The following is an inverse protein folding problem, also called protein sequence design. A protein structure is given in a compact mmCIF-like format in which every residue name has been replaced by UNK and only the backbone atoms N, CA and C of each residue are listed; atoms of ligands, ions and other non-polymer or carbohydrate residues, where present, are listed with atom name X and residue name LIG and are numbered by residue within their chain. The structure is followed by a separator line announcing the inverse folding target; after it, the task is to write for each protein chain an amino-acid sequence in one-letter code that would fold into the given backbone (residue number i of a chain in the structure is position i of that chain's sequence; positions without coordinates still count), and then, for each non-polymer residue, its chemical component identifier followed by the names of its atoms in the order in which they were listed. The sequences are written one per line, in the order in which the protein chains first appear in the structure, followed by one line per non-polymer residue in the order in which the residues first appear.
data_IF_934484000539
#
_entry.id   IF_934484000539
#
_cell.length_a   1.000
_cell.length_b   1.000
_cell.length_c   1.000
_cell.angle_alpha   90.00
_cell.angle_beta   90.00
_cell.angle_gamma   90.00
#
_symmetry.space_group_name_H-M   'P 1'
#
loop_
_entity.id
_entity.type
_entity.pdbx_description
1 polymer ?
#
# COMPACT_ATOMS: atom_id res chain seq x y z
N UNK A 1 13.79 -3.32 1.10
CA UNK A 1 12.92 -4.12 1.54
C UNK A 1 13.85 -5.54 1.39
N UNK A 2 13.11 -6.65 2.43
CA UNK A 2 13.98 -8.08 2.01
C UNK A 2 12.84 -8.64 1.03
N UNK A 3 12.79 -8.72 0.60
CA UNK A 3 11.61 -9.25 -0.86
C UNK A 3 11.40 -10.77 -1.01
N UNK A 4 11.98 -11.60 -0.26
CA UNK A 4 11.78 -13.16 -0.15
C UNK A 4 10.97 -14.03 0.10
N UNK A 5 9.58 -12.95 0.54
CA UNK A 5 7.98 -13.49 0.50
C UNK A 5 7.10 -12.66 0.29
N UNK A 6 7.08 -12.24 -0.16
CA UNK A 6 6.12 -10.63 -0.53
C UNK A 6 5.08 -11.33 -1.50
N UNK A 7 4.13 -11.57 -1.50
CA UNK A 7 3.07 -11.50 -2.47
C UNK A 7 3.02 -10.36 -3.10
N UNK A 8 3.52 -10.03 -3.87
CA UNK A 8 3.57 -9.05 -5.03
C UNK A 8 2.47 -9.47 -6.05
N UNK A 9 1.15 -8.99 -6.35
CA UNK A 9 0.57 -9.23 -7.80
C UNK A 9 0.42 -8.46 -9.30
N UNK A 10 0.02 -8.84 -9.91
CA UNK A 10 -0.24 -8.54 -11.23
C UNK A 10 1.36 -7.69 -11.50
N UNK A 11 2.46 -8.06 -11.32
CA UNK A 11 3.60 -7.39 -11.81
C UNK A 11 3.99 -5.78 -10.95
N UNK A 12 3.30 -5.82 -9.81
CA UNK A 12 3.47 -5.20 -8.74
C UNK A 12 5.23 -5.39 -8.55
N UNK A 13 5.70 -4.10 -8.22
CA UNK A 13 7.45 -4.54 -7.73
C UNK A 13 7.95 -3.95 -6.73
N UNK A 14 8.60 -4.49 -6.19
CA UNK A 14 8.78 -3.35 -4.54
C UNK A 14 8.94 -1.84 -4.69
N UNK A 15 9.60 -1.45 -5.69
CA UNK A 15 9.97 -0.08 -6.08
C UNK A 15 8.21 0.48 -5.89
N UNK A 16 7.60 0.25 -6.82
CA UNK A 16 5.92 0.88 -6.44
C UNK A 16 5.21 0.47 -5.25
N UNK A 17 5.73 -0.43 -4.37
CA UNK A 17 4.94 -0.32 -3.12
C UNK A 17 6.26 0.82 -1.77
N UNK A 18 7.21 0.91 -2.52
CA UNK A 18 7.82 1.95 -1.49
C UNK A 18 7.75 3.55 -1.50
N UNK A 19 7.21 3.16 -3.61
CA UNK A 19 6.92 4.98 -3.47
C UNK A 19 5.37 5.00 -3.00
N UNK A 20 4.75 4.74 -2.67
CA UNK A 20 3.18 4.88 -2.51
C UNK A 20 3.36 5.65 -0.49
N UNK A 21 4.27 5.01 0.31
CA UNK A 21 4.88 5.46 1.03
C UNK A 21 5.46 6.74 1.48
N UNK A 22 6.02 7.33 0.17
CA UNK A 22 7.11 8.39 0.05
C UNK A 22 5.70 9.18 -0.41
N UNK A 23 5.16 8.72 -1.14
CA UNK A 23 3.83 9.84 -1.44
C UNK A 23 2.47 10.37 -0.41
N UNK A 24 1.73 10.64 -0.46
CA UNK A 24 0.38 11.01 -0.11
C UNK A 24 -0.39 9.33 0.00
N UNK A 25 -0.50 8.77 1.22
CA UNK A 25 -1.03 7.68 1.34
C UNK A 25 -2.25 7.98 2.31
N UNK A 26 -3.59 7.16 2.40
CA UNK A 26 -4.44 6.95 3.16
C UNK A 26 -4.25 5.75 3.82
N UNK A 27 -3.71 5.82 5.32
CA UNK A 27 -3.65 4.36 6.38
C UNK A 27 -5.08 3.90 6.94
N UNK A 28 -5.54 2.71 6.55
CA UNK A 28 -6.44 1.95 7.35
C UNK A 28 -6.13 1.01 8.32
N UNK A 29 -6.83 1.29 8.86
CA UNK A 29 -6.47 -0.04 10.15
C UNK A 29 -7.23 -1.29 9.89
N UNK A 30 -6.69 -2.40 9.46
CA UNK A 30 -6.82 -4.21 9.48
C UNK A 30 -7.02 -4.82 10.29
N UNK A 31 -8.09 -5.86 10.16
CA UNK A 31 -7.99 -7.11 11.63
C UNK A 31 -6.33 -7.33 11.60
N UNK A 32 -6.51 -8.00 13.14
CA UNK A 32 -4.86 -8.44 13.43
C UNK A 32 -4.22 -7.85 13.72
N UNK A 33 -3.78 -6.07 13.81
CA UNK A 33 -2.85 -6.01 14.08
C UNK A 33 -2.46 -5.54 12.09
N UNK A 34 -2.96 -5.60 11.62
CA UNK A 34 -2.12 -5.26 10.03
C UNK A 34 -2.91 -3.93 9.65
N UNK A 35 -2.04 -3.19 8.42
CA UNK A 35 -2.78 -2.47 8.02
C UNK A 35 -2.92 -2.34 6.25
N UNK A 36 -3.51 -1.33 5.61
CA UNK A 36 -4.05 -1.31 4.54
C UNK A 36 -3.74 0.17 3.82
N UNK A 37 -2.09 0.23 3.56
CA UNK A 37 -2.10 1.84 2.75
C UNK A 37 -2.48 1.57 1.29
N UNK A 38 -3.75 3.06 1.04
CA UNK A 38 -3.25 3.26 -0.12
C UNK A 38 -3.09 4.56 -0.28
N UNK A 39 -2.21 4.03 -2.05
CA UNK A 39 -1.32 4.91 -2.25
C UNK A 39 -1.18 4.92 -3.87
N UNK A 40 -0.58 6.17 -3.93
CA UNK A 40 -0.35 6.82 -5.58
C UNK A 40 1.24 6.17 -6.25
N UNK A 41 1.64 5.64 -7.04
CA UNK A 41 3.02 5.47 -7.52
C UNK A 41 3.47 6.34 -8.17
N UNK A 42 4.23 6.84 -8.83
CA UNK A 42 4.83 7.93 -9.64
C UNK A 42 4.50 8.18 -11.30
N UNK A 43 4.13 6.56 -11.51
CA UNK A 43 3.35 6.69 -12.62
C UNK A 43 2.29 7.02 -12.21
N UNK A 44 1.33 6.75 -11.31
CA UNK A 44 -0.06 6.64 -10.98
C UNK A 44 -0.60 6.06 -10.92
N UNK A 45 0.15 4.82 -10.96
CA UNK A 45 -1.02 3.38 -10.42
C UNK A 45 -1.24 3.60 -8.89
N UNK A 46 -2.55 3.22 -8.57
CA UNK A 46 -2.95 3.21 -7.49
C UNK A 46 -3.42 1.62 -6.66
N UNK A 47 -2.33 1.48 -5.81
CA UNK A 47 -2.28 0.57 -4.72
C UNK A 47 -2.72 0.18 -3.62
N UNK A 48 -3.33 -0.64 -3.38
CA UNK A 48 -3.39 -1.25 -1.72
C UNK A 48 -2.66 -2.19 -1.65
N UNK A 49 -1.74 -1.40 -0.51
CA UNK A 49 -0.53 -2.44 0.61
C UNK A 49 -0.74 -3.09 2.00
N UNK A 50 -1.03 -3.96 1.96
CA UNK A 50 -1.32 -4.53 3.22
C UNK A 50 -0.10 -4.98 3.82
N UNK A 51 0.20 -4.83 5.09
CA UNK A 51 1.38 -4.72 5.76
C UNK A 51 1.39 -4.80 7.24
N UNK A 52 2.01 -5.12 8.22
CA UNK A 52 2.84 -5.40 9.40
C UNK A 52 3.26 -4.41 9.58
N UNK A 53 3.22 -3.67 11.21
CA UNK A 53 4.19 -2.40 11.21
C UNK A 53 4.80 -3.31 12.92
N UNK A 54 6.35 -3.87 12.64
CA UNK A 54 6.98 -3.88 13.33
C UNK A 54 7.32 -3.33 14.39
N UNK A 55 7.35 -1.87 14.02
CA UNK A 55 8.01 -1.18 15.41
C UNK A 55 9.32 -0.49 14.29
N UNK A 56 9.62 0.88 15.15
CA UNK A 56 10.94 1.53 14.68
C UNK A 56 10.73 1.98 13.03
N UNK A 57 9.67 2.40 12.73
CA UNK A 57 9.71 2.49 11.46
C UNK A 57 9.07 1.18 10.42
N UNK A 58 9.66 -0.03 10.78
CA UNK A 58 10.01 -0.95 9.90
C UNK A 58 8.45 -1.82 9.75
N UNK A 59 8.12 -1.90 8.33
CA UNK A 59 6.93 -2.22 7.86
C UNK A 59 7.34 -4.08 7.22
N UNK A 60 6.85 -4.52 7.53
CA UNK A 60 6.43 -5.97 6.70
C UNK A 60 5.28 -6.13 5.46
N UNK A 61 5.94 -6.09 4.42
CA UNK A 61 4.37 -5.77 3.14
C UNK A 61 4.23 -7.39 3.22
N UNK A 62 2.88 -7.78 3.37
CA UNK A 62 2.22 -9.09 3.15
C UNK A 62 2.00 -9.39 1.60
N UNK A 63 1.17 -8.36 1.20
CA UNK A 63 0.38 -8.51 -0.39
C UNK A 63 0.63 -6.98 -0.83
N UNK A 64 0.52 -6.60 -2.35
CA UNK A 64 0.23 -4.98 -2.59
C UNK A 64 -0.87 -5.77 -4.00
N UNK A 65 -1.24 -4.68 -4.28
CA UNK A 65 -2.48 -5.43 -5.97
C UNK A 65 -2.51 -4.19 -5.75
N UNK A 66 -4.15 -3.90 -7.40
CA UNK A 66 -4.34 -2.80 -7.39
C UNK A 66 -5.59 -2.28 -6.77
N UNK A 67 -5.51 -1.23 -6.64
CA UNK A 67 -7.03 -0.87 -5.51
C UNK A 67 -8.38 -0.98 -6.93
N UNK A 68 -9.29 -1.79 -6.06
CA UNK A 68 -10.53 -1.80 -6.85
C UNK A 68 -11.57 -0.59 -6.73
N UNK A 69 -12.15 -0.25 -8.21
CA UNK A 69 -12.87 0.42 -7.67
C UNK A 69 -13.45 1.85 -6.76
N UNK A 70 -13.98 0.81 -5.64
CA UNK A 70 -14.55 0.96 -4.55
C UNK A 70 -13.21 1.97 -3.97
N UNK A 71 -12.16 1.11 -3.29
CA UNK A 71 -11.27 1.48 -2.92
C UNK A 71 -10.64 3.11 -3.50
N UNK A 72 -10.54 2.87 -4.99
CA UNK A 72 -10.14 4.22 -5.89
C UNK A 72 -11.53 5.55 -5.14
N UNK A 73 -12.48 5.22 -5.40
CA UNK A 73 -13.60 6.04 -4.62
C UNK A 73 -13.12 6.75 -3.51
N UNK A 74 -12.59 5.68 -2.91
CA UNK A 74 -12.95 6.20 -1.12
C UNK A 74 -11.25 6.57 -1.12
N UNK A 75 -10.21 6.37 -1.44
CA UNK A 75 -8.75 6.89 -1.18
C UNK A 75 -9.07 8.87 -2.55
N UNK A 76 -9.58 8.32 -3.52
CA UNK A 76 -10.05 10.00 -4.25
C UNK A 76 -10.44 11.10 -3.01
N UNK A 77 -11.54 10.21 -2.34
CA UNK A 77 -12.14 11.48 -1.81
C UNK A 77 -11.36 12.16 -0.74
N UNK A 78 -10.24 11.01 0.15
CA UNK A 78 -9.75 11.55 1.46
C UNK A 78 -8.19 12.66 0.73
N UNK A 79 -7.92 12.16 0.05
CA UNK A 79 -6.61 13.06 -0.59
C UNK A 79 -6.83 14.10 -1.12
N UNK A 80 -7.97 14.39 -1.61
CA UNK A 80 -8.64 15.91 -2.25
C UNK A 80 -8.76 16.89 -0.54
N UNK A 81 -8.68 16.89 0.24
CA UNK A 81 -8.97 17.21 1.69
C UNK A 81 -7.03 18.05 1.71
#
# INVERSE_FOLDING_TARGET
MNASHIELRHGITPEEVEEIFVQRYVLLKAKYGRYNALGRTFSGRLLSVIFEYKGEGVIRVITARDMTRKEIGYFKRRIRV
#
